data_IF_513053654866
#
_entry.id   IF_513053654866
#
_cell.length_a   1.000
_cell.length_b   1.000
_cell.length_c   1.000
_cell.angle_alpha   90.00
_cell.angle_beta   90.00
_cell.angle_gamma   90.00
#
_symmetry.space_group_name_H-M   'P 1'
#
loop_
_entity.id
_entity.type
_entity.pdbx_description
1 polymer ?
#
# COMPACT_ATOMS: atom_id res chain seq x y z
N UNK A 1 2.11 -0.15 17.63
CA UNK A 1 2.90 0.38 17.15
C UNK A 1 2.10 0.08 15.51
N UNK A 2 1.88 1.28 14.79
CA UNK A 2 1.20 0.53 13.46
C UNK A 2 2.53 1.27 12.13
N UNK A 3 2.52 0.29 11.13
CA UNK A 3 2.98 0.27 10.12
C UNK A 3 2.51 1.61 9.25
N UNK A 4 2.70 2.70 8.82
CA UNK A 4 1.85 3.56 7.81
C UNK A 4 3.27 4.39 6.64
N UNK A 5 2.12 4.46 5.40
CA UNK A 5 2.86 5.13 4.18
C UNK A 5 3.30 6.20 5.27
N UNK A 6 4.77 6.53 4.76
CA UNK A 6 5.51 7.77 4.39
C UNK A 6 4.73 9.15 3.72
N UNK A 7 5.05 10.62 4.25
CA UNK A 7 4.34 11.51 3.35
C UNK A 7 4.60 11.62 1.77
N UNK A 8 5.55 11.28 1.70
CA UNK A 8 6.42 10.98 0.44
C UNK A 8 5.49 9.45 -0.42
N UNK A 9 5.51 8.36 0.17
CA UNK A 9 4.93 7.70 -0.08
C UNK A 9 3.43 7.02 -0.34
N UNK A 10 2.76 8.41 -0.11
CA UNK A 10 0.78 8.68 -0.35
C UNK A 10 1.11 9.64 -1.53
N UNK A 11 2.21 10.54 -1.53
CA UNK A 11 1.92 11.36 -2.91
C UNK A 11 2.57 10.51 -3.82
N UNK A 12 3.15 9.65 -3.78
CA UNK A 12 4.08 9.01 -4.88
C UNK A 12 2.70 8.00 -5.53
N UNK A 13 2.07 7.61 -4.32
CA UNK A 13 1.05 6.58 -4.74
C UNK A 13 0.14 6.82 -5.49
N UNK A 14 -0.81 8.04 -5.78
CA UNK A 14 -1.57 8.96 -6.81
C UNK A 14 -0.72 8.78 -7.98
N UNK A 15 0.41 9.39 -8.56
CA UNK A 15 0.87 8.80 -9.52
C UNK A 15 0.93 7.37 -10.00
N UNK A 16 1.41 6.49 -8.82
CA UNK A 16 1.67 5.05 -9.48
C UNK A 16 0.49 4.50 -9.85
N UNK A 17 -0.26 4.87 -9.00
CA UNK A 17 -1.95 4.13 -9.08
C UNK A 17 -2.35 4.57 -10.81
N UNK A 18 -2.07 5.38 -11.65
CA UNK A 18 -2.54 5.22 -13.11
C UNK A 18 -1.24 4.88 -13.89
N UNK A 19 -0.12 4.36 -13.42
CA UNK A 19 0.80 3.38 -14.58
C UNK A 19 1.06 1.96 -13.95
N UNK A 20 1.39 1.03 -15.02
CA UNK A 20 1.46 0.04 -14.69
C UNK A 20 2.93 -0.17 -14.58
N UNK A 21 3.35 -1.08 -13.44
CA UNK A 21 5.17 -1.22 -13.04
C UNK A 21 4.65 -1.79 -11.86
N UNK A 22 6.48 -1.88 -11.22
CA UNK A 22 6.69 -2.03 -9.84
C UNK A 22 7.32 -0.84 -9.20
N UNK A 23 6.89 -0.67 -8.38
CA UNK A 23 7.21 0.67 -7.14
C UNK A 23 7.59 0.25 -5.91
N UNK A 24 8.79 0.58 -5.72
CA UNK A 24 9.21 0.74 -4.17
C UNK A 24 8.52 1.65 -3.17
N UNK A 25 8.42 1.91 -2.03
CA UNK A 25 7.47 2.35 -1.13
C UNK A 25 8.14 1.90 0.24
N UNK A 26 8.93 2.94 1.05
CA UNK A 26 9.31 3.31 2.66
C UNK A 26 7.79 3.36 3.34
N UNK A 27 7.88 2.51 4.32
CA UNK A 27 6.90 2.56 5.47
C UNK A 27 7.64 2.94 6.81
N UNK A 28 7.25 3.85 7.36
CA UNK A 28 7.23 4.21 9.09
C UNK A 28 6.71 3.55 9.90
N UNK A 29 7.07 2.42 10.91
CA UNK A 29 6.71 2.21 11.88
C UNK A 29 6.60 3.24 12.98
N UNK A 30 5.16 3.57 13.31
CA UNK A 30 4.86 4.82 14.21
C UNK A 30 4.43 4.22 15.57
N UNK A 31 4.96 4.34 16.96
CA UNK A 31 4.93 4.27 17.88
C UNK A 31 5.90 5.17 18.97
N UNK A 32 4.77 4.99 19.97
CA UNK A 32 4.96 6.26 21.60
C UNK A 32 6.07 6.14 22.46
N UNK A 33 7.10 5.56 22.02
CA UNK A 33 8.09 4.81 23.28
C UNK A 33 9.63 5.42 22.54
N UNK A 34 9.67 5.18 21.23
CA UNK A 34 11.29 5.46 20.83
C UNK A 34 11.41 6.48 19.78
N UNK A 35 12.39 7.39 19.62
CA UNK A 35 12.64 8.20 18.11
C UNK A 35 13.19 7.07 17.31
N UNK A 36 13.04 5.63 17.61
CA UNK A 36 13.64 4.76 16.13
C UNK A 36 12.46 4.19 15.34
N UNK A 37 12.73 5.59 14.03
CA UNK A 37 12.01 5.31 12.96
C UNK A 37 12.60 3.75 12.32
N UNK A 38 12.14 3.10 12.32
CA UNK A 38 12.05 1.93 11.79
C UNK A 38 11.49 1.68 9.96
N UNK A 39 12.67 1.99 9.26
CA UNK A 39 11.75 1.86 7.55
C UNK A 39 11.47 0.64 7.65
N UNK A 40 9.86 0.19 6.72
CA UNK A 40 10.34 -1.16 5.69
C UNK A 40 10.38 -0.78 4.46
N UNK A 41 10.74 -1.15 3.82
CA UNK A 41 10.63 -1.82 2.27
C UNK A 41 9.55 -2.67 1.56
N UNK A 42 8.52 -1.83 0.85
CA UNK A 42 7.87 -2.77 0.17
C UNK A 42 7.45 -2.48 -1.43
N UNK A 43 7.25 -3.59 -2.19
CA UNK A 43 7.37 -3.67 -3.61
C UNK A 43 5.86 -3.81 -3.82
N UNK A 44 4.99 -2.55 -4.24
CA UNK A 44 3.70 -2.25 -5.00
C UNK A 44 4.12 -2.46 -6.30
N UNK A 45 2.92 -3.26 -6.73
CA UNK A 45 3.09 -3.93 -8.62
C UNK A 45 1.72 -3.52 -8.71
N UNK A 46 1.60 -2.58 -9.70
CA UNK A 46 0.16 -1.76 -10.38
C UNK A 46 -0.14 -2.24 -11.93
N UNK A 47 -1.04 -2.98 -11.93
CA UNK A 47 -1.71 -3.68 -13.39
C UNK A 47 -3.32 -3.09 -13.59
N UNK A 48 -2.72 -2.27 -14.63
CA UNK A 48 -4.35 -1.30 -15.20
C UNK A 48 -4.66 -2.14 -15.88
N UNK A 49 -6.54 -2.43 -15.50
CA UNK A 49 -7.11 -3.12 -16.80
C UNK A 49 -8.49 -1.74 -16.53
N UNK A 50 -9.05 -2.31 -17.75
CA UNK A 50 -10.15 -1.30 -18.40
C UNK A 50 -11.12 -0.69 -17.48
N UNK A 51 -11.31 -1.65 -16.04
CA UNK A 51 -12.41 -1.46 -15.62
C UNK A 51 -11.76 -1.45 -14.07
N UNK A 52 -10.42 -1.75 -13.86
CA UNK A 52 -9.80 -2.30 -12.17
C UNK A 52 -8.82 -1.86 -11.84
N UNK A 53 -8.29 -1.50 -11.05
CA UNK A 53 -6.82 -1.41 -10.82
C UNK A 53 -6.46 -2.65 -9.95
N UNK A 54 -5.63 -3.49 -10.66
CA UNK A 54 -4.67 -4.77 -9.55
C UNK A 54 -3.31 -3.99 -9.05
N UNK A 55 -3.70 -4.01 -7.84
CA UNK A 55 -2.58 -4.11 -7.00
C UNK A 55 -2.29 -5.54 -6.19
N UNK A 56 -0.74 -5.60 -6.10
CA UNK A 56 0.21 -6.88 -5.63
C UNK A 56 1.40 -6.22 -4.86
N UNK A 57 1.28 -6.50 -3.50
CA UNK A 57 1.91 -6.01 -2.46
C UNK A 57 2.90 -7.23 -2.02
N UNK A 58 4.26 -6.87 -2.16
CA UNK A 58 5.43 -7.77 -1.45
C UNK A 58 5.97 -6.90 -0.58
N UNK A 59 6.01 -7.58 0.58
CA UNK A 59 6.75 -7.57 1.86
C UNK A 59 7.52 -8.89 2.44
N UNK A 60 8.62 -8.51 2.57
CA UNK A 60 9.15 -9.75 2.66
C UNK A 60 9.20 -11.46 2.09
N UNK A 61 8.59 -12.19 3.30
CA UNK A 61 7.77 -13.20 2.28
C UNK A 61 6.24 -13.30 2.29
N UNK A 62 5.85 -12.35 2.81
CA UNK A 62 4.44 -12.17 2.40
C UNK A 62 3.94 -11.65 1.08
N UNK A 63 2.94 -11.90 0.50
CA UNK A 63 2.70 -11.27 -1.01
C UNK A 63 0.69 -11.33 -0.18
N UNK A 64 0.41 -10.44 -0.61
CA UNK A 64 -1.27 -9.64 -0.89
C UNK A 64 -1.72 -9.10 -2.55
N UNK A 65 -2.59 -9.58 -2.84
CA UNK A 65 -3.09 -8.87 -4.18
C UNK A 65 -4.79 -8.63 -3.73
N UNK A 66 -4.94 -6.98 -4.38
CA UNK A 66 -6.06 -6.89 -3.85
C UNK A 66 -6.49 -6.42 -5.79
N UNK A 67 -8.12 -6.46 -6.33
CA UNK A 67 -8.57 -5.48 -7.36
C UNK A 67 -9.40 -4.24 -6.77
N UNK A 68 -9.20 -3.21 -7.35
CA UNK A 68 -9.88 -1.96 -6.79
C UNK A 68 -10.54 -1.43 -8.08
N UNK A 69 -12.15 -1.27 -8.19
CA UNK A 69 -12.30 -0.75 -9.04
C UNK A 69 -12.37 0.69 -9.78
N UNK A 70 -12.62 1.12 -10.32
CA UNK A 70 -12.10 2.35 -11.01
C UNK A 70 -13.68 2.92 -11.02
N UNK A 71 -13.74 3.73 -10.20
CA UNK A 71 -14.65 4.65 -9.85
C UNK A 71 -13.66 6.14 -9.79
N UNK A 72 -13.37 6.55 -8.38
CA UNK A 72 -12.73 8.20 -8.51
C UNK A 72 -10.86 8.03 -8.11
N UNK A 73 -10.33 8.68 -8.78
CA UNK A 73 -8.81 8.66 -8.53
C UNK A 73 -8.63 8.51 -6.57
N UNK A 74 -9.33 9.45 -5.96
CA UNK A 74 -9.41 9.53 -4.99
C UNK A 74 -9.98 8.63 -4.01
N UNK A 75 -10.95 7.53 -4.99
CA UNK A 75 -11.65 6.73 -3.84
C UNK A 75 -10.45 5.70 -3.64
N UNK A 76 -9.56 5.21 -5.44
CA UNK A 76 -8.99 4.24 -5.59
C UNK A 76 -7.81 4.72 -4.62
N UNK A 77 -7.23 5.64 -4.30
CA UNK A 77 -6.13 6.10 -3.90
C UNK A 77 -6.49 6.30 -1.94
N UNK A 78 -7.36 6.20 -1.56
CA UNK A 78 -8.08 5.56 -0.11
C UNK A 78 -8.32 4.45 -0.19
N UNK A 79 -8.63 3.53 -1.08
CA UNK A 79 -8.49 2.29 -0.80
C UNK A 79 -7.30 1.47 -0.89
N UNK A 80 -6.41 1.79 -1.90
CA UNK A 80 -5.15 1.24 -2.18
C UNK A 80 -4.32 1.42 -0.42
N UNK A 81 -4.62 2.90 0.10
CA UNK A 81 -3.69 3.44 0.86
C UNK A 81 -4.32 2.43 2.52
N UNK A 82 -5.43 2.31 2.37
CA UNK A 82 -6.16 1.40 3.74
C UNK A 82 -5.60 0.13 3.73
N UNK A 83 -5.48 -0.22 2.39
CA UNK A 83 -5.32 -1.91 1.93
C UNK A 83 -4.02 -2.09 2.17
N UNK A 84 -3.08 -1.24 1.70
CA UNK A 84 -1.48 -1.21 2.07
C UNK A 84 -0.93 -1.19 3.70
N UNK A 85 -1.68 -0.57 4.04
CA UNK A 85 -1.72 -0.76 5.72
C UNK A 85 -2.03 -1.27 6.55
N UNK A 86 -3.60 -1.76 6.26
CA UNK A 86 -4.11 -3.00 6.61
C UNK A 86 -3.37 -4.42 6.44
N UNK A 87 -2.77 -4.92 5.15
CA UNK A 87 -2.53 -6.03 4.96
C UNK A 87 -0.96 -5.64 5.87
N UNK A 88 -0.14 -4.77 6.10
CA UNK A 88 1.25 -4.71 6.61
C UNK A 88 1.16 -5.16 8.35
N UNK A 89 0.12 -4.61 8.63
CA UNK A 89 -0.22 -4.55 10.26
C UNK A 89 -1.16 -6.22 10.42
N UNK A 90 -1.28 -6.68 9.48
CA UNK A 90 -2.16 -7.99 9.45
C UNK A 90 -3.43 -7.86 9.99
N UNK A 91 -3.82 -6.75 9.57
CA UNK A 91 -5.68 -6.58 9.65
C UNK A 91 -6.76 -7.16 8.70
N UNK A 92 -5.71 -7.58 7.18
CA UNK A 92 -6.46 -8.57 6.43
C UNK A 92 -6.74 -9.52 6.59
N UNK A 93 -5.97 -10.56 7.83
CA UNK A 93 -6.52 -11.97 7.61
C UNK A 93 -7.41 -12.08 8.30
N UNK A 94 -8.02 -11.36 9.45
CA UNK A 94 -8.97 -11.21 10.01
C UNK A 94 -10.20 -11.73 9.71
N UNK A 95 -10.31 -11.76 8.62
CA UNK A 95 -11.65 -11.65 7.70
C UNK A 95 -12.01 -12.71 6.70
N UNK A 96 -11.65 -13.87 6.93
CA UNK A 96 -12.02 -15.23 6.59
C UNK A 96 -12.96 -15.78 7.17
#
# INVERSE_FOLDING_TARGET
>A
MRLQLTQHGVLLLATQLRLDGTFVHQLVRTGTALPCRTLETVQLSVAQEPKAVNLTLRHRSSMHSISIPRTSLREVMQTAQQWIEGALNGELEAAA
#
